data_IF_900861800573
#
_entry.id   IF_900861800573
#
_cell.length_a   1.000
_cell.length_b   1.000
_cell.length_c   1.000
_cell.angle_alpha   90.00
_cell.angle_beta   90.00
_cell.angle_gamma   90.00
#
_symmetry.space_group_name_H-M   'P 1'
#
loop_
_entity.id
_entity.type
_entity.pdbx_description
1 polymer ?
#
# COMPACT_ATOMS: atom_id res chain seq x y z
N UNK A 1 54.66 -37.59 11.51
CA UNK A 1 54.66 -36.59 10.51
C UNK A 1 53.00 -37.06 10.09
N UNK A 2 52.27 -38.19 10.54
CA UNK A 2 50.60 -38.02 10.07
C UNK A 2 50.02 -37.51 10.80
N UNK A 3 50.71 -36.95 12.00
CA UNK A 3 49.62 -36.53 13.48
C UNK A 3 49.51 -35.11 13.64
N UNK A 4 50.36 -34.93 13.09
CA UNK A 4 50.05 -33.01 12.96
C UNK A 4 49.54 -32.77 11.94
N UNK A 5 48.92 -33.45 10.60
CA UNK A 5 48.27 -33.22 9.68
C UNK A 5 46.91 -32.89 9.80
N UNK A 6 46.12 -34.05 10.79
CA UNK A 6 44.90 -34.20 11.46
C UNK A 6 44.21 -33.46 11.84
N UNK A 7 45.38 -32.53 12.94
CA UNK A 7 45.05 -31.38 14.05
C UNK A 7 44.80 -30.14 13.50
N UNK A 8 45.85 -30.02 11.98
CA UNK A 8 45.30 -28.54 11.15
C UNK A 8 44.21 -28.94 10.48
N UNK A 9 43.61 -30.24 10.32
CA UNK A 9 42.08 -30.30 9.79
C UNK A 9 41.47 -29.54 10.30
N UNK A 10 41.13 -30.26 11.67
CA UNK A 10 39.72 -30.15 12.27
C UNK A 10 39.75 -28.89 12.39
N UNK A 11 41.23 -27.99 13.08
CA UNK A 11 40.85 -26.91 13.19
C UNK A 11 40.49 -26.00 12.23
N UNK A 12 40.62 -26.31 10.89
CA UNK A 12 40.11 -25.21 9.73
C UNK A 12 38.68 -25.37 9.96
N UNK A 13 38.10 -27.20 9.84
CA UNK A 13 36.44 -27.17 9.73
C UNK A 13 35.70 -26.68 10.70
N UNK A 14 36.92 -26.69 11.78
CA UNK A 14 36.10 -25.50 13.82
C UNK A 14 35.93 -24.20 12.99
N UNK A 15 36.62 -23.63 12.52
CA UNK A 15 36.54 -22.14 12.21
C UNK A 15 35.97 -22.23 10.68
N UNK A 16 35.90 -23.20 9.79
CA UNK A 16 34.46 -23.20 8.72
C UNK A 16 33.23 -22.94 9.43
N UNK A 17 33.05 -24.12 10.47
CA UNK A 17 31.77 -24.13 11.09
C UNK A 17 30.98 -22.73 11.89
N UNK A 18 32.25 -22.34 12.56
CA UNK A 18 32.08 -20.99 13.61
C UNK A 18 31.47 -19.65 12.83
N UNK A 19 32.43 -19.86 11.65
CA UNK A 19 32.17 -18.45 10.57
C UNK A 19 30.93 -18.61 9.73
N UNK A 20 30.07 -19.58 9.75
CA UNK A 20 29.24 -19.84 8.60
C UNK A 20 27.97 -19.40 9.14
N UNK A 21 27.62 -19.20 10.40
CA UNK A 21 26.60 -18.76 11.06
C UNK A 21 26.10 -17.63 11.72
N UNK A 22 26.33 -16.03 10.73
CA UNK A 22 25.57 -14.88 10.41
C UNK A 22 25.16 -14.78 8.67
N UNK A 23 24.79 -15.90 7.63
CA UNK A 23 24.78 -15.82 7.08
C UNK A 23 23.06 -16.02 6.70
N UNK A 24 22.67 -16.67 7.51
CA UNK A 24 21.28 -16.81 7.34
C UNK A 24 19.84 -15.49 8.49
N UNK A 25 20.55 -14.66 8.99
CA UNK A 25 19.84 -13.68 9.10
C UNK A 25 19.79 -12.64 8.64
N UNK A 26 19.71 -12.95 7.04
CA UNK A 26 19.65 -11.32 6.06
C UNK A 26 19.03 -12.23 4.98
N UNK A 27 17.63 -13.11 5.22
CA UNK A 27 16.49 -12.29 4.60
C UNK A 27 16.14 -11.46 4.57
N UNK A 28 15.85 -10.24 3.89
CA UNK A 28 15.32 -9.19 4.08
C UNK A 28 14.00 -9.15 3.62
N UNK A 29 12.87 -9.53 4.42
CA UNK A 29 11.84 -9.90 4.83
C UNK A 29 10.60 -8.93 3.79
N UNK A 30 10.61 -9.07 2.84
CA UNK A 30 10.11 -8.27 1.94
C UNK A 30 8.56 -9.38 2.03
N UNK A 31 8.14 -9.12 2.78
CA UNK A 31 6.36 -9.48 3.55
C UNK A 31 5.54 -8.94 3.75
N UNK A 32 4.52 -9.22 4.04
CA UNK A 32 3.34 -8.58 4.44
C UNK A 32 3.13 -8.41 5.78
N UNK A 33 2.96 -7.18 6.33
CA UNK A 33 2.69 -7.47 8.19
C UNK A 33 1.78 -8.31 8.22
N UNK A 34 1.93 -9.10 9.77
CA UNK A 34 1.05 -9.95 9.86
C UNK A 34 -0.27 -9.50 10.78
N UNK A 35 -1.47 -9.73 11.15
CA UNK A 35 -2.67 -9.68 12.05
C UNK A 35 -2.19 -8.71 12.87
N UNK A 36 -1.15 -9.53 13.72
CA UNK A 36 -0.60 -8.49 15.16
C UNK A 36 -0.16 -7.76 14.79
N UNK A 37 0.65 -7.60 14.08
CA UNK A 37 1.19 -5.80 13.25
C UNK A 37 0.58 -4.97 12.95
N UNK A 38 -0.35 -5.23 11.97
CA UNK A 38 -1.74 -4.88 11.67
C UNK A 38 -2.17 -3.98 12.51
N UNK A 39 -2.81 -4.38 13.58
CA UNK A 39 -3.35 -4.15 14.71
C UNK A 39 -2.72 -3.13 15.37
N UNK A 40 -1.02 -3.73 15.83
CA UNK A 40 -0.50 -3.04 16.41
C UNK A 40 -0.15 -1.29 15.89
N UNK A 41 -0.06 -1.27 14.33
CA UNK A 41 0.12 -0.07 13.64
C UNK A 41 -1.41 0.51 13.43
N UNK A 42 -2.32 0.09 13.66
CA UNK A 42 -3.47 1.11 14.22
C UNK A 42 -3.93 1.44 14.77
N UNK A 43 -3.81 0.70 16.56
CA UNK A 43 -3.27 1.40 17.64
C UNK A 43 -2.70 2.34 17.77
N UNK A 44 -1.24 2.44 17.38
CA UNK A 44 -0.18 3.35 17.23
C UNK A 44 -1.00 4.50 16.53
N UNK A 45 -1.50 4.44 15.23
CA UNK A 45 -2.60 5.54 14.34
C UNK A 45 -3.31 6.01 15.57
N UNK A 46 -3.68 5.54 15.83
CA UNK A 46 -5.05 6.23 17.22
C UNK A 46 -4.68 6.90 18.08
N UNK A 47 -3.08 6.58 18.51
CA UNK A 47 -2.91 7.24 19.85
C UNK A 47 -2.37 8.90 19.21
N UNK A 48 -1.04 8.58 18.04
CA UNK A 48 -0.68 9.48 17.57
C UNK A 48 -1.84 10.60 17.17
N UNK A 49 -2.92 10.18 16.36
CA UNK A 49 -3.89 11.43 15.84
C UNK A 49 -4.73 11.99 17.19
N UNK A 50 -4.42 11.25 18.36
CA UNK A 50 -4.34 12.58 19.58
C UNK A 50 -4.02 13.40 20.10
N UNK A 51 -2.68 13.09 19.29
CA UNK A 51 -1.92 14.33 19.80
C UNK A 51 -1.78 15.64 18.27
N UNK A 52 -2.11 16.62 18.95
CA UNK A 52 -2.25 17.81 17.75
C UNK A 52 -1.22 18.38 16.79
N UNK A 53 0.08 17.44 16.97
CA UNK A 53 1.32 17.89 16.72
C UNK A 53 1.79 17.46 14.99
N UNK A 54 1.89 16.21 14.89
CA UNK A 54 2.67 15.35 13.89
C UNK A 54 2.06 14.29 12.71
N UNK A 55 0.64 14.42 12.49
CA UNK A 55 0.47 13.22 11.86
C UNK A 55 -1.06 14.17 11.38
N UNK A 56 -0.84 14.19 9.40
CA UNK A 56 -2.08 14.14 8.48
C UNK A 56 -3.14 13.99 9.64
N UNK A 57 -3.95 14.90 9.74
CA UNK A 57 -5.17 14.92 9.84
C UNK A 57 -5.79 15.02 11.31
N UNK A 58 -4.77 15.31 12.71
CA UNK A 58 -5.02 16.12 14.02
C UNK A 58 -5.93 15.63 14.94
N UNK A 59 -6.34 13.75 14.85
CA UNK A 59 -7.58 13.61 15.19
C UNK A 59 -8.43 14.37 14.94
N UNK A 60 -8.62 15.33 13.78
CA UNK A 60 -9.74 16.00 13.86
C UNK A 60 -10.35 16.17 12.76
N UNK A 61 -10.14 16.04 11.70
CA UNK A 61 -10.71 16.35 10.03
C UNK A 61 -11.82 15.88 10.17
N UNK A 62 -12.62 16.53 10.45
CA UNK A 62 -13.97 17.25 9.42
C UNK A 62 -13.72 16.73 7.55
N UNK A 63 -14.59 16.26 7.36
CA UNK A 63 -14.41 16.16 5.86
C UNK A 63 -14.06 17.11 4.96
N UNK A 64 -13.07 17.74 4.74
CA UNK A 64 -12.97 18.97 3.61
C UNK A 64 -13.53 19.27 2.75
N UNK A 65 -13.91 18.08 2.12
CA UNK A 65 -14.79 17.99 1.02
C UNK A 65 -16.34 18.53 1.07
N UNK A 66 -16.68 19.24 -0.32
CA UNK A 66 -18.16 19.70 -0.53
C UNK A 66 -18.90 18.14 -0.50
N UNK A 67 -20.24 18.57 0.34
CA UNK A 67 -21.25 17.86 0.11
C UNK A 67 -21.76 17.38 -1.35
N UNK A 68 -21.36 17.99 -2.63
CA UNK A 68 -21.61 17.70 -3.85
C UNK A 68 -20.52 16.60 -4.33
N UNK A 69 -19.36 16.93 -3.64
CA UNK A 69 -17.92 15.78 -3.79
C UNK A 69 -18.09 14.38 -3.19
N UNK A 70 -18.48 14.65 -2.05
CA UNK A 70 -18.74 13.85 -1.25
C UNK A 70 -19.68 12.79 -1.56
N UNK A 71 -21.02 13.50 -2.19
CA UNK A 71 -22.33 12.22 -3.32
C UNK A 71 -21.66 11.71 -4.03
N UNK A 72 -20.51 12.14 -4.64
CA UNK A 72 -19.86 11.82 -6.21
C UNK A 72 -18.95 10.55 -5.36
N UNK A 73 -18.23 10.61 -4.98
CA UNK A 73 -17.45 9.93 -4.54
C UNK A 73 -17.93 8.26 -3.88
N UNK A 74 -18.93 8.57 -3.06
CA UNK A 74 -20.24 7.66 -2.55
C UNK A 74 -20.98 6.98 -3.63
N UNK A 75 -21.07 8.00 -4.44
CA UNK A 75 -22.20 7.55 -5.42
C UNK A 75 -21.06 6.45 -6.67
N UNK A 76 -20.34 6.50 -6.73
CA UNK A 76 -19.23 5.84 -7.29
C UNK A 76 -18.65 4.55 -6.66
N UNK A 77 -18.66 4.43 -5.29
CA UNK A 77 -17.90 3.48 -4.51
C UNK A 77 -19.91 2.89 -4.01
N UNK A 78 -20.69 3.54 -3.88
CA UNK A 78 -22.01 2.25 -3.90
C UNK A 78 -22.16 1.86 -5.15
N UNK A 79 -21.89 2.15 -6.70
CA UNK A 79 -22.26 1.50 -8.07
C UNK A 79 -21.31 0.35 -7.44
N UNK A 80 -19.69 0.35 -7.61
CA UNK A 80 -18.80 -0.75 -7.39
C UNK A 80 -19.08 -1.88 -6.20
N UNK A 81 -19.66 -1.30 -5.35
CA UNK A 81 -19.91 -2.17 -3.61
C UNK A 81 -20.84 -3.57 -4.37
N UNK A 82 -21.35 -2.97 -5.36
CA UNK A 82 -22.42 -4.57 -5.99
C UNK A 82 -21.46 -5.37 -6.62
N UNK A 83 -20.17 -4.79 -7.02
CA UNK A 83 -19.82 -5.83 -8.42
C UNK A 83 -18.03 -6.63 -7.13
N UNK A 84 -17.39 -5.36 -6.72
CA UNK A 84 -16.47 -5.79 -6.25
C UNK A 84 -16.46 -5.06 -4.35
N UNK A 85 -17.58 -5.47 -3.47
CA UNK A 85 -17.57 -5.25 -1.75
C UNK A 85 -16.29 -5.04 -1.17
N UNK A 86 -15.54 -5.59 -1.52
CA UNK A 86 -14.47 -5.75 -0.53
C UNK A 86 -13.35 -4.72 -1.23
N UNK A 87 -13.38 -4.04 -2.05
CA UNK A 87 -12.59 -3.35 -2.47
C UNK A 87 -13.29 -2.05 -2.94
N UNK A 88 -14.66 -2.22 -2.99
CA UNK A 88 -15.25 -0.67 -3.02
C UNK A 88 -14.97 0.18 -2.03
N UNK A 89 -14.67 0.32 -0.92
CA UNK A 89 -14.12 0.98 0.14
C UNK A 89 -13.28 1.98 0.15
N UNK A 90 -12.02 1.05 -0.76
CA UNK A 90 -10.84 1.56 -1.04
C UNK A 90 -10.93 2.52 -2.41
N UNK A 91 -11.91 2.53 -3.15
CA UNK A 91 -11.86 3.45 -4.38
C UNK A 91 -12.08 4.54 -3.89
N UNK A 92 -10.82 5.94 -4.71
CA UNK A 92 -10.99 7.11 -4.46
C UNK A 92 -9.39 7.36 -5.03
N UNK A 93 -9.08 8.53 -4.28
CA UNK A 93 -7.98 9.25 -4.80
C UNK A 93 -8.03 9.49 -3.15
N UNK A 94 -6.44 8.95 -2.69
CA UNK A 94 -5.84 9.33 -1.30
C UNK A 94 -5.00 9.98 -1.32
N UNK A 95 -4.41 11.29 -0.12
CA UNK A 95 -3.66 12.26 -0.06
C UNK A 95 -3.14 12.53 1.04
N UNK A 96 -1.78 12.20 1.77
CA UNK A 96 -0.95 13.16 1.87
C UNK A 96 -0.65 14.30 1.70
N UNK A 97 0.35 14.91 2.80
CA UNK A 97 1.07 16.28 2.49
C UNK A 97 2.41 16.00 0.84
N UNK A 98 2.21 14.60 0.79
CA UNK A 98 3.56 14.94 -0.51
C UNK A 98 3.55 13.66 -1.17
N UNK A 99 2.18 13.02 -1.06
CA UNK A 99 2.13 11.44 -1.66
C UNK A 99 0.37 11.09 -1.99
N UNK A 100 0.19 10.54 -3.01
CA UNK A 100 -1.27 10.49 -3.22
C UNK A 100 -1.12 8.54 -3.74
N UNK A 101 -2.25 8.36 -3.43
CA UNK A 101 -2.85 6.74 -3.20
C UNK A 101 -4.25 6.95 -4.07
N UNK A 102 -4.15 6.72 -5.53
CA UNK A 102 -5.26 6.54 -6.26
C UNK A 102 -5.60 4.82 -6.46
N UNK A 103 -6.80 4.64 -6.11
CA UNK A 103 -7.56 3.15 -6.17
C UNK A 103 -8.43 3.06 -7.24
N UNK A 104 -8.28 2.32 -8.15
CA UNK A 104 -9.10 2.03 -9.44
C UNK A 104 -9.19 0.67 -9.28
N UNK A 105 -11.32 0.81 -9.76
CA UNK A 105 -11.46 -0.10 -9.73
C UNK A 105 -10.84 -1.30 -11.30
N UNK A 106 -11.47 -2.70 -10.89
CA UNK A 106 -11.05 -3.56 -11.85
C UNK A 106 -12.28 -4.52 -12.64
N UNK A 107 -12.11 -4.43 -13.92
CA UNK A 107 -13.22 -5.31 -14.55
C UNK A 107 -13.05 -7.07 -14.01
N UNK A 108 -11.98 -7.35 -13.89
CA UNK A 108 -11.20 -8.23 -13.10
C UNK A 108 -11.87 -8.59 -12.00
N UNK A 109 -12.37 -9.23 -11.56
CA UNK A 109 -13.01 -9.90 -10.25
C UNK A 109 -11.98 -9.81 -8.67
N UNK A 110 -12.04 -8.97 -8.19
CA UNK A 110 -11.25 -9.20 -7.32
C UNK A 110 -10.05 -8.63 -7.04
N UNK A 111 -10.14 -7.43 -8.30
CA UNK A 111 -8.36 -6.89 -8.26
C UNK A 111 -8.96 -5.23 -8.51
N UNK A 112 -8.01 -4.75 -7.49
CA UNK A 112 -8.05 -2.92 -8.28
C UNK A 112 -6.62 -2.81 -8.91
N UNK A 113 -6.41 -1.14 -9.35
CA UNK A 113 -5.51 -0.62 -9.74
C UNK A 113 -4.98 -0.27 -8.96
N UNK A 114 -3.70 0.06 -7.90
CA UNK A 114 -3.03 1.29 -7.11
C UNK A 114 -1.94 1.99 -7.82
N UNK A 115 -2.39 3.31 -7.97
CA UNK A 115 -1.10 4.02 -8.75
C UNK A 115 -1.10 5.15 -7.26
N UNK A 116 0.38 4.76 -7.04
CA UNK A 116 0.92 5.46 -6.08
C UNK A 116 1.93 5.94 -6.21
N UNK A 117 1.57 7.93 -6.05
CA UNK A 117 2.40 8.87 -6.43
C UNK A 117 3.33 10.01 -5.57
N UNK A 118 4.28 9.79 -6.02
CA UNK A 118 4.92 10.80 -4.86
C UNK A 118 5.87 11.82 -5.90
N UNK A 119 6.39 12.56 -5.05
CA UNK A 119 7.28 14.12 -5.72
C UNK A 119 8.20 13.27 -6.59
N UNK A 120 7.97 13.10 -7.69
CA UNK A 120 8.86 12.93 -9.50
C UNK A 120 8.74 11.40 -9.56
N UNK A 121 7.92 10.61 -8.95
CA UNK A 121 8.03 9.24 -9.22
C UNK A 121 6.54 8.76 -9.05
N UNK A 122 6.28 7.82 -9.97
CA UNK A 122 4.90 7.26 -10.08
C UNK A 122 5.12 5.33 -9.97
N UNK A 123 4.26 4.59 -9.36
CA UNK A 123 4.42 2.76 -9.15
C UNK A 123 2.57 2.67 -9.02
N UNK A 124 2.98 1.71 -10.24
CA UNK A 124 1.81 1.00 -10.20
C UNK A 124 2.09 -0.41 -9.66
N UNK A 125 0.53 -0.64 -9.05
CA UNK A 125 0.80 -2.08 -8.38
C UNK A 125 -1.47 -2.55 -8.62
N UNK A 126 -1.03 -4.02 -8.28
CA UNK A 126 -2.41 -4.63 -8.06
C UNK A 126 -2.89 -4.52 -7.07
N UNK A 127 -3.81 -4.38 -6.50
CA UNK A 127 -4.67 -4.69 -5.51
C UNK A 127 -5.21 -6.29 -5.25
N UNK A 128 -5.36 -6.90 -4.26
CA UNK A 128 -6.13 -8.09 -4.06
C UNK A 128 -6.64 -7.83 -2.95
N UNK A 129 -8.14 -7.88 -2.39
CA UNK A 129 -8.26 -8.32 -0.81
C UNK A 129 -8.14 -9.47 0.12
N UNK A 130 -7.66 -8.75 1.02
CA UNK A 130 -7.41 -9.87 2.11
C UNK A 130 -8.00 -9.35 3.36
N UNK A 131 -8.75 -9.86 4.18
CA UNK A 131 -9.31 -9.84 5.44
C UNK A 131 -9.39 -8.05 5.59
N UNK A 132 -10.28 -8.11 4.65
CA UNK A 132 -10.80 -6.62 4.69
C UNK A 132 -9.30 -5.48 4.83
N UNK A 133 -8.43 -5.83 4.24
CA UNK A 133 -7.22 -5.23 3.68
C UNK A 133 -7.18 -5.17 1.93
N UNK A 134 -6.53 -4.06 1.65
CA UNK A 134 -6.29 -4.33 -0.09
C UNK A 134 -4.66 -4.63 0.05
N UNK A 135 -4.11 -5.96 -0.35
CA UNK A 135 -2.57 -6.42 -0.58
C UNK A 135 -2.05 -5.80 -2.12
N UNK A 136 -0.99 -5.20 -1.84
CA UNK A 136 -0.40 -4.82 -3.36
C UNK A 136 0.83 -5.95 -3.61
N UNK A 137 0.54 -6.19 -4.71
CA UNK A 137 0.94 -8.01 -4.98
C UNK A 137 2.43 -7.93 -5.59
N UNK A 138 2.44 -6.65 -6.81
CA UNK A 138 3.34 -6.53 -7.55
C UNK A 138 3.69 -4.47 -7.62
N UNK A 139 5.29 -4.68 -8.44
CA UNK A 139 5.77 -3.59 -8.23
C UNK A 139 6.48 -3.15 -7.45
N UNK A 140 7.10 -1.84 -7.55
CA UNK A 140 7.76 -1.57 -6.47
C UNK A 140 7.49 -1.50 -5.07
N UNK A 141 5.77 -1.20 -4.96
CA UNK A 141 5.10 -1.01 -3.71
C UNK A 141 4.81 -2.28 -3.38
N UNK A 142 5.42 -3.42 -3.85
CA UNK A 142 4.74 -4.97 -3.56
C UNK A 142 4.96 -5.33 -1.75
N UNK A 143 4.43 -5.57 -1.54
CA UNK A 143 4.47 -6.17 0.61
C UNK A 143 3.30 -5.38 0.94
N UNK A 144 3.38 -4.17 0.00
CA UNK A 144 2.51 -2.85 1.14
C UNK A 144 0.95 -3.45 1.54
N UNK A 145 0.24 -3.11 2.43
CA UNK A 145 -1.39 -3.27 2.49
C UNK A 145 -1.89 -2.01 3.04
N UNK A 146 -2.86 -1.56 1.69
CA UNK A 146 -4.03 -0.72 1.92
C UNK A 146 -4.61 -0.80 3.52
N UNK A 147 -4.91 -0.30 4.47
CA UNK A 147 -5.75 -0.53 5.73
C UNK A 147 -6.75 0.88 5.98
N UNK A 148 -7.90 0.64 5.77
CA UNK A 148 -8.82 1.26 5.36
C UNK A 148 -9.51 1.41 7.10
N UNK A 149 -9.48 3.11 7.54
CA UNK A 149 -10.04 3.29 8.97
C UNK A 149 -10.99 4.46 8.71
N UNK A 150 -11.37 5.00 9.93
CA UNK A 150 -12.62 5.98 10.11
C UNK A 150 -11.75 7.07 11.59
N UNK A 151 -12.07 7.97 10.81
CA UNK A 151 -11.91 9.22 12.22
C UNK A 151 -12.93 9.07 13.36
N UNK A 152 -12.97 9.89 14.25
CA UNK A 152 -14.03 9.87 15.42
C UNK A 152 -15.18 10.58 14.70
N UNK A 153 -15.30 11.85 13.48
CA UNK A 153 -15.97 11.78 13.45
C UNK A 153 -16.77 11.10 11.55
N UNK A 154 -16.41 9.76 11.68
CA UNK A 154 -16.59 9.01 10.36
C UNK A 154 -15.92 8.79 9.18
N UNK A 155 -15.10 10.10 9.31
CA UNK A 155 -13.93 10.29 7.83
C UNK A 155 -13.49 9.42 7.36
N UNK A 156 -13.81 8.72 6.10
CA UNK A 156 -12.64 7.74 6.01
C UNK A 156 -11.27 7.80 5.50
N UNK A 157 -10.12 7.18 6.06
CA UNK A 157 -8.86 7.42 5.63
C UNK A 157 -8.17 5.89 5.20
N UNK A 158 -7.33 5.98 4.66
CA UNK A 158 -6.74 4.63 4.74
C UNK A 158 -5.03 4.54 5.11
N UNK A 159 -4.80 3.35 5.99
CA UNK A 159 -3.19 3.63 6.12
C UNK A 159 -2.49 2.84 5.59
N UNK A 160 -1.16 3.25 4.76
CA UNK A 160 -0.05 2.71 3.92
C UNK A 160 0.64 1.52 4.91
N UNK A 161 0.41 0.62 4.75
CA UNK A 161 1.50 -0.32 5.89
C UNK A 161 2.45 -1.37 4.93
N UNK A 162 3.66 -1.25 5.60
CA UNK A 162 4.83 -1.94 5.10
C UNK A 162 5.72 -1.92 6.17
N UNK A 163 6.56 -3.29 5.52
CA UNK A 163 7.66 -3.89 6.63
C UNK A 163 8.79 -2.73 5.55
N UNK A 164 9.22 -2.25 6.35
CA UNK A 164 10.37 -1.22 6.27
C UNK A 164 11.96 -1.44 7.01
N UNK A 165 13.03 -2.08 6.75
CA UNK A 165 14.09 -2.24 7.33
C UNK A 165 13.72 -3.46 8.65
N UNK A 166 13.02 -3.83 8.22
CA UNK A 166 12.21 -4.99 9.51
C UNK A 166 11.10 -4.22 10.27
N UNK A 167 10.93 -2.92 10.36
CA UNK A 167 9.99 -2.47 10.99
C UNK A 167 8.53 -2.14 10.42
N UNK A 168 7.71 -2.71 11.05
CA UNK A 168 6.36 -2.05 10.29
C UNK A 168 5.99 -0.40 10.75
N UNK A 169 5.71 -0.30 9.61
CA UNK A 169 5.02 1.56 9.64
C UNK A 169 3.97 1.68 8.75
N UNK A 170 3.83 2.31 8.94
CA UNK A 170 2.09 3.38 8.31
C UNK A 170 2.00 4.72 7.49
N UNK A 171 1.85 4.79 6.75
CA UNK A 171 1.39 6.20 5.98
C UNK A 171 -0.06 6.81 6.35
N UNK A 172 -0.49 7.37 6.53
CA UNK A 172 -1.75 7.48 6.86
C UNK A 172 -2.62 8.46 5.29
N UNK A 173 -3.41 8.41 5.06
CA UNK A 173 -3.76 9.62 4.05
C UNK A 173 -5.59 9.52 3.95
N UNK A 174 -5.62 10.38 3.46
CA UNK A 174 -7.29 11.24 3.49
C UNK A 174 -7.55 11.44 2.45
N UNK A 175 -9.04 11.06 2.04
CA UNK A 175 -9.72 10.83 0.95
C UNK A 175 -10.41 12.07 0.34
N UNK A 176 -9.61 12.26 -0.88
CA UNK A 176 -9.76 14.04 -1.49
C UNK A 176 -11.27 12.96 -2.52
N UNK A 177 -11.04 12.65 -3.52
CA UNK A 177 -11.60 12.36 -4.59
C UNK A 177 -11.91 11.34 -5.22
N UNK A 178 -12.87 11.19 -6.42
CA UNK A 178 -13.02 10.16 -7.50
C UNK A 178 -11.89 9.77 -7.88
N UNK A 179 -11.65 8.69 -8.82
CA UNK A 179 -10.04 8.35 -9.10
C UNK A 179 -10.48 8.93 -10.53
N UNK A 180 -9.71 10.20 -11.33
CA UNK A 180 -10.03 10.80 -11.88
C UNK A 180 -8.51 9.46 -13.19
N UNK A 181 -9.05 9.72 -14.47
CA UNK A 181 -8.08 8.57 -15.00
C UNK A 181 -6.63 9.13 -15.24
N UNK A 182 -5.57 8.27 -15.27
CA UNK A 182 -4.71 8.68 -14.88
C UNK A 182 -3.96 9.37 -15.37
N UNK A 183 -4.24 9.38 -16.91
CA UNK A 183 -3.19 9.96 -17.77
C UNK A 183 -2.38 11.74 -17.14
N UNK A 184 -3.92 12.45 -16.80
CA UNK A 184 -3.36 14.01 -16.38
C UNK A 184 -2.55 14.01 -14.95
N UNK A 185 -2.74 13.68 -14.20
CA UNK A 185 -1.74 13.61 -13.04
C UNK A 185 -0.49 12.74 -13.03
N UNK A 186 -0.28 11.46 -13.27
CA UNK A 186 1.36 10.98 -13.60
C UNK A 186 2.34 11.81 -14.07
N UNK A 187 3.48 11.97 -13.07
CA UNK A 187 4.83 12.57 -13.51
C UNK A 187 4.74 12.65 -14.88
N UNK A 188 4.88 14.01 -15.12
CA UNK A 188 5.56 13.66 -16.75
C UNK A 188 7.02 14.30 -16.88
N UNK A 189 7.62 13.93 -16.07
CA UNK A 189 8.85 14.48 -15.26
C UNK A 189 9.89 12.80 -16.11
N UNK A 190 9.09 11.60 -16.04
CA UNK A 190 9.70 10.27 -16.32
C UNK A 190 8.52 9.79 -17.45
N UNK A 191 8.54 9.74 -19.14
CA UNK A 191 7.65 9.84 -19.62
C UNK A 191 7.32 8.31 -19.82
N UNK A 192 8.92 8.02 -19.88
CA UNK A 192 8.51 6.00 -20.07
C UNK A 192 7.81 5.25 -18.76
N UNK A 193 8.13 5.83 -17.52
CA UNK A 193 7.18 5.88 -16.46
C UNK A 193 5.89 5.58 -16.69
N UNK A 194 5.62 6.93 -16.68
CA UNK A 194 3.43 7.18 -17.47
C UNK A 194 3.18 5.93 -18.67
N UNK A 195 4.49 6.07 -19.29
CA UNK A 195 3.67 5.23 -20.76
C UNK A 195 3.41 3.69 -20.03
N UNK A 196 4.22 3.13 -19.14
CA UNK A 196 4.38 1.55 -18.43
C UNK A 196 3.36 1.61 -17.68
N UNK A 197 2.72 3.13 -16.60
CA UNK A 197 2.06 2.48 -15.81
C UNK A 197 0.72 2.54 -16.77
N UNK A 198 0.23 3.53 -18.10
CA UNK A 198 -0.74 3.25 -18.67
C UNK A 198 -0.87 2.25 -19.24
N UNK A 199 0.06 1.50 -19.96
CA UNK A 199 -0.06 -0.20 -20.33
C UNK A 199 -0.26 -1.21 -19.16
N UNK A 200 -0.07 -1.21 -18.00
CA UNK A 200 -0.18 -2.14 -17.05
C UNK A 200 -1.39 -1.68 -16.82
N UNK A 201 -1.97 -0.47 -16.67
CA UNK A 201 -3.48 0.12 -15.95
C UNK A 201 -4.50 -0.70 -17.23
N UNK A 202 -4.57 -0.77 -18.32
CA UNK A 202 -5.16 -1.02 -19.28
C UNK A 202 -5.10 -2.41 -19.52
N UNK A 203 -4.03 -3.23 -19.23
CA UNK A 203 -3.57 -4.64 -19.27
C UNK A 203 -4.74 -5.40 -17.74
N UNK A 204 -4.41 -4.72 -16.58
CA UNK A 204 -4.63 -4.84 -15.42
C UNK A 204 -6.71 -4.78 -15.82
N UNK A 205 -7.02 -3.75 -16.69
CA UNK A 205 -8.64 -4.03 -17.17
C UNK A 205 -9.19 -2.70 -15.81
N UNK A 206 -8.40 -2.06 -15.97
CA UNK A 206 -8.67 -1.21 -14.78
C UNK A 206 -9.38 0.34 -15.43
N UNK A 207 -10.18 0.59 -14.98
CA UNK A 207 -11.34 2.07 -15.38
C UNK A 207 -11.67 2.75 -13.87
N UNK A 208 -12.31 3.89 -14.95
CA UNK A 208 -12.67 5.39 -14.36
C UNK A 208 -14.23 5.29 -14.25
N UNK A 209 -14.94 4.60 -15.03
CA UNK A 209 -15.79 4.52 -14.80
C UNK A 209 -16.89 3.63 -14.34
N UNK A 210 -18.05 4.43 -14.28
CA UNK A 210 -19.10 3.33 -13.53
C UNK A 210 -19.12 1.56 -14.17
N UNK A 211 -19.38 0.64 -12.60
CA UNK A 211 -19.40 -0.77 -13.63
C UNK A 211 -20.56 -0.90 -15.01
N UNK A 212 -20.24 -1.51 -15.97
CA UNK A 212 -20.67 -2.09 -16.91
C UNK A 212 -21.99 -2.82 -16.34
N UNK A 213 -23.14 -2.05 -16.07
CA UNK A 213 -24.41 -2.68 -15.98
C UNK A 213 -24.72 -4.25 -16.98
N UNK A 214 -24.46 -5.25 -16.16
CA UNK A 214 -24.60 -6.42 -16.98
C UNK A 214 -25.77 -7.04 -16.43
#
# INVERSE_FOLDING_TARGET
>A
MKERSLFCLTVILAILGITSLPVLAIGRSQRYPTAAEIQQLIRQFRRDALSPSTMCCNGSEKDPRSPATRRLVDSFVRAWSRVNPEIAPFLGRWVNNNEIISVYPSNVRGRACVIFSLIGEDFFSIGSPSRGHLRLNDGEIANHMLVRQRNQFGTPFILMTGVYERVPDYRPYGLAYTPDPPAPFLSTVVPQARARILQQFNAAGCTTSLPKRR
#
